data_IF_126046561066
#
_entry.id   IF_126046561066
#
_cell.length_a   1.000
_cell.length_b   1.000
_cell.length_c   1.000
_cell.angle_alpha   90.00
_cell.angle_beta   90.00
_cell.angle_gamma   90.00
#
_symmetry.space_group_name_H-M   'P 1'
#
loop_
_entity.id
_entity.type
_entity.pdbx_description
1 polymer ?
#
# COMPACT_ATOMS: atom_id res chain seq x y z
N UNK A 1 -29.12 34.14 -14.54
CA UNK A 1 -28.40 32.91 -13.63
C UNK A 1 -26.95 32.46 -14.32
N UNK A 2 -26.12 32.60 -13.50
CA UNK A 2 -24.81 32.01 -13.55
C UNK A 2 -24.66 31.37 -12.77
N UNK A 3 -24.61 29.68 -13.28
CA UNK A 3 -24.00 28.72 -11.94
C UNK A 3 -22.35 28.67 -12.76
N UNK A 4 -21.85 29.02 -11.07
CA UNK A 4 -20.61 28.72 -11.02
C UNK A 4 -20.27 27.55 -10.35
N UNK A 5 -19.14 26.91 -11.00
CA UNK A 5 -18.60 25.96 -11.05
C UNK A 5 -17.60 25.98 -10.38
N UNK A 6 -17.47 25.59 -8.61
CA UNK A 6 -17.01 24.97 -7.59
C UNK A 6 -16.31 24.31 -7.71
N UNK A 7 -15.08 24.25 -8.90
CA UNK A 7 -13.55 23.47 -8.52
C UNK A 7 -13.46 22.74 -7.36
N UNK A 8 -13.71 21.51 -6.90
CA UNK A 8 -13.15 21.24 -5.83
C UNK A 8 -11.95 20.83 -5.91
N UNK A 9 -11.66 21.32 -4.92
CA UNK A 9 -9.66 21.51 -4.46
C UNK A 9 -9.89 19.78 -3.43
N UNK A 10 -8.94 19.05 -4.52
CA UNK A 10 -8.51 17.69 -3.97
C UNK A 10 -7.76 17.61 -2.81
N UNK A 11 -8.20 17.12 -1.78
CA UNK A 11 -7.26 17.43 -0.03
C UNK A 11 -6.71 16.18 -0.69
N UNK A 12 -4.94 15.72 -0.66
CA UNK A 12 -4.45 14.99 -0.66
C UNK A 12 -3.60 14.78 1.12
N UNK A 13 -4.31 13.47 1.49
CA UNK A 13 -3.51 13.62 2.85
C UNK A 13 -2.60 13.01 2.93
N UNK A 14 -1.24 13.21 3.47
CA UNK A 14 -0.16 12.19 3.92
C UNK A 14 -0.28 11.87 5.18
N UNK A 15 0.35 10.80 4.88
CA UNK A 15 0.67 10.07 6.49
C UNK A 15 2.43 9.37 5.88
N UNK A 16 2.97 9.81 7.29
CA UNK A 16 3.96 9.05 7.44
C UNK A 16 3.92 8.03 8.29
N UNK A 17 4.45 6.86 7.52
CA UNK A 17 4.27 5.29 8.52
C UNK A 17 5.33 4.78 8.49
N UNK A 18 5.52 3.28 9.37
CA UNK A 18 6.91 2.65 8.77
C UNK A 18 5.97 1.03 8.46
N UNK A 19 5.70 0.65 7.51
CA UNK A 19 4.80 -0.33 7.26
C UNK A 19 5.94 -1.66 7.36
N UNK A 20 4.73 -2.43 8.38
CA UNK A 20 5.42 -3.61 8.86
C UNK A 20 4.73 -4.90 8.29
N UNK A 21 5.57 -5.50 7.56
CA UNK A 21 5.40 -6.65 6.91
C UNK A 21 5.64 -8.08 7.18
N UNK A 22 5.03 -9.29 7.57
CA UNK A 22 5.53 -10.43 8.29
C UNK A 22 7.20 -11.08 7.58
N UNK A 23 6.67 -10.36 5.91
CA UNK A 23 8.26 -10.88 5.49
C UNK A 23 9.59 -9.65 5.90
N UNK A 24 9.20 -8.64 6.02
CA UNK A 24 10.61 -7.61 6.44
C UNK A 24 10.86 -8.03 8.11
N UNK A 25 9.82 -8.43 8.86
CA UNK A 25 10.07 -8.83 10.04
C UNK A 25 10.99 -10.49 10.26
N UNK A 26 10.64 -11.17 9.33
CA UNK A 26 11.66 -12.00 9.29
C UNK A 26 12.95 -12.13 8.77
N UNK A 27 12.79 -11.09 7.58
CA UNK A 27 14.79 -10.37 6.99
C UNK A 27 14.95 -9.67 8.49
N UNK A 28 14.34 -8.95 8.79
CA UNK A 28 14.91 -7.82 10.34
C UNK A 28 15.44 -9.43 11.45
N UNK A 29 14.72 -10.37 11.73
CA UNK A 29 15.09 -11.18 12.34
C UNK A 29 16.50 -11.98 12.07
N UNK A 30 16.16 -12.36 10.76
CA UNK A 30 17.51 -13.17 10.28
C UNK A 30 19.26 -12.17 10.15
N UNK A 31 18.59 -10.86 9.63
CA UNK A 31 19.67 -9.60 10.13
C UNK A 31 20.62 -9.83 11.30
N UNK A 32 19.45 -9.69 12.66
CA UNK A 32 20.04 -9.48 13.64
C UNK A 32 20.43 -10.60 14.23
N UNK A 33 20.58 -11.75 13.41
CA UNK A 33 21.18 -12.99 13.92
C UNK A 33 22.43 -13.43 13.46
N UNK A 34 22.55 -12.50 11.96
CA UNK A 34 23.62 -12.64 11.29
C UNK A 34 24.33 -11.65 11.79
N UNK A 35 24.35 -10.68 12.35
CA UNK A 35 24.78 -10.08 12.49
C UNK A 35 25.89 -10.37 13.92
N UNK A 36 27.30 -9.77 13.53
CA UNK A 36 28.32 -10.01 14.85
C UNK A 36 28.16 -9.01 16.04
N UNK A 37 27.96 -9.61 17.40
CA UNK A 37 27.36 -8.71 18.60
C UNK A 37 29.15 -8.45 19.15
N UNK A 38 30.33 -9.30 18.96
CA UNK A 38 31.27 -9.42 19.31
C UNK A 38 31.76 -8.58 19.65
N UNK A 39 31.64 -7.37 18.99
CA UNK A 39 32.29 -5.60 19.42
C UNK A 39 31.84 -5.09 20.56
N UNK A 40 30.13 -5.59 21.16
CA UNK A 40 30.05 -5.24 21.96
C UNK A 40 30.61 -5.90 23.58
N UNK A 41 30.99 -6.95 23.69
CA UNK A 41 31.94 -7.31 25.11
C UNK A 41 33.36 -6.78 24.67
N UNK A 42 33.99 -6.24 23.60
CA UNK A 42 34.97 -5.90 23.54
C UNK A 42 35.05 -3.97 24.33
N UNK A 43 33.79 -3.62 24.59
CA UNK A 43 33.82 -2.65 24.94
C UNK A 43 34.21 -2.40 26.61
N UNK A 44 35.72 -1.10 26.80
CA UNK A 44 35.57 -1.26 28.41
C UNK A 44 34.36 -0.38 29.34
N UNK A 45 33.45 0.20 28.70
CA UNK A 45 32.57 0.38 29.64
C UNK A 45 31.27 -0.04 28.99
N UNK A 46 30.26 0.21 29.77
CA UNK A 46 29.00 -0.44 29.30
C UNK A 46 28.54 0.43 28.75
N UNK A 47 28.17 1.86 29.01
CA UNK A 47 27.89 2.73 28.50
C UNK A 47 28.16 3.24 26.78
N UNK A 48 29.43 2.60 26.61
CA UNK A 48 29.96 2.51 24.75
C UNK A 48 29.44 1.32 24.44
N UNK A 49 29.56 0.05 25.14
CA UNK A 49 28.62 -1.33 24.60
C UNK A 49 27.62 -0.80 23.92
N UNK A 50 26.62 -0.16 24.92
CA UNK A 50 25.52 -0.04 24.64
C UNK A 50 25.04 0.92 23.61
N UNK A 51 25.84 1.61 23.46
CA UNK A 51 25.46 2.91 22.60
C UNK A 51 26.07 2.18 21.31
N UNK A 52 26.97 1.41 20.73
CA UNK A 52 27.49 1.05 19.39
C UNK A 52 26.54 -0.16 19.47
N UNK A 53 25.82 -0.94 20.33
CA UNK A 53 25.05 -2.16 19.88
C UNK A 53 23.74 -1.58 19.72
N UNK A 54 23.07 -0.10 20.04
CA UNK A 54 21.47 0.35 19.71
C UNK A 54 22.26 1.04 19.10
N UNK A 55 23.29 1.73 18.38
CA UNK A 55 23.50 2.51 16.64
C UNK A 55 23.44 1.30 15.53
N UNK A 56 23.76 0.02 15.82
CA UNK A 56 23.89 -0.73 14.93
C UNK A 56 22.05 -1.56 15.06
N UNK A 57 21.78 -1.83 15.75
CA UNK A 57 20.44 -2.37 16.17
C UNK A 57 19.63 -1.03 15.02
N UNK A 58 19.80 -0.03 15.46
CA UNK A 58 18.74 1.17 14.95
C UNK A 58 19.02 1.11 13.55
N UNK A 59 20.35 0.61 12.99
CA UNK A 59 20.82 0.77 11.61
C UNK A 59 19.89 -0.71 10.64
N UNK A 60 19.72 -1.36 11.22
CA UNK A 60 19.09 -3.23 10.89
C UNK A 60 17.95 -2.40 10.46
N UNK A 61 17.14 -1.98 11.88
CA UNK A 61 15.55 -1.89 12.48
C UNK A 61 15.64 -0.59 10.97
N UNK A 62 15.89 0.55 10.71
CA UNK A 62 15.96 1.31 9.75
C UNK A 62 15.96 1.18 8.44
N UNK A 63 17.01 -0.06 8.19
CA UNK A 63 17.02 -0.62 6.82
C UNK A 63 15.77 -1.60 6.29
N UNK A 64 15.24 -2.43 7.65
CA UNK A 64 13.90 -3.69 7.25
C UNK A 64 12.62 -2.56 7.11
N UNK A 65 12.83 -1.15 8.23
CA UNK A 65 11.77 -0.64 8.17
C UNK A 65 11.77 0.85 7.91
N UNK A 66 11.72 0.94 6.80
CA UNK A 66 11.78 2.32 6.27
C UNK A 66 10.84 3.18 6.23
N UNK A 67 10.66 4.69 6.59
CA UNK A 67 9.36 5.88 6.95
C UNK A 67 9.24 5.74 5.42
N UNK A 68 8.22 5.42 4.95
CA UNK A 68 7.21 5.87 3.64
C UNK A 68 6.08 6.96 4.23
N UNK A 69 5.94 7.81 3.14
CA UNK A 69 5.42 8.83 2.95
C UNK A 69 4.07 8.63 2.13
N UNK A 70 2.89 7.64 2.49
CA UNK A 70 1.64 7.59 2.12
C UNK A 70 0.59 8.22 1.96
N UNK A 71 0.64 8.67 0.28
CA UNK A 71 -0.49 9.78 -0.12
C UNK A 71 -1.57 8.91 0.09
N UNK A 72 -2.31 9.11 0.81
CA UNK A 72 -4.07 8.32 1.28
C UNK A 72 -4.68 9.63 -0.32
N UNK A 73 -4.88 9.21 -1.40
CA UNK A 73 -5.84 9.32 -1.89
C UNK A 73 -7.42 8.98 -1.11
N UNK A 74 -7.66 9.64 -0.52
CA UNK A 74 -9.52 9.79 -0.34
C UNK A 74 -10.28 9.85 -1.64
N UNK A 75 -10.23 8.09 -1.65
CA UNK A 75 -11.42 8.12 -2.56
C UNK A 75 -12.14 9.58 -2.73
N UNK A 76 -12.74 9.91 -3.58
CA UNK A 76 -13.32 11.23 -3.93
C UNK A 76 -14.78 10.45 -3.36
N UNK A 77 -15.52 11.51 -2.11
CA UNK A 77 -16.74 10.34 -1.34
C UNK A 77 -17.70 10.12 -2.52
N UNK A 78 -17.80 8.83 -3.14
CA UNK A 78 -18.69 8.58 -4.12
C UNK A 78 -19.78 9.38 -4.24
N UNK A 79 -19.80 10.66 -5.20
CA UNK A 79 -20.82 11.58 -5.04
C UNK A 79 -21.96 11.09 -4.25
N UNK A 80 -22.89 11.45 -3.27
CA UNK A 80 -23.66 10.41 -2.50
C UNK A 80 -24.92 9.97 -3.68
N UNK A 81 -24.98 10.49 -5.12
CA UNK A 81 -26.19 10.39 -5.89
C UNK A 81 -25.54 9.19 -6.77
N UNK A 82 -24.24 8.72 -6.71
CA UNK A 82 -24.09 7.76 -7.61
C UNK A 82 -23.87 6.31 -6.73
N UNK A 83 -25.13 5.59 -6.17
CA UNK A 83 -25.42 5.18 -6.31
C UNK A 83 -24.44 3.24 -6.34
N UNK A 84 -24.82 2.40 -6.20
CA UNK A 84 -24.67 1.13 -6.68
C UNK A 84 -25.76 0.31 -7.39
N UNK A 85 -26.57 1.19 -7.46
CA UNK A 85 -27.54 0.89 -8.71
C UNK A 85 -27.17 1.35 -10.14
N UNK A 86 -27.16 2.84 -10.21
CA UNK A 86 -25.91 3.49 -10.95
C UNK A 86 -24.84 3.04 -11.92
N UNK A 87 -23.80 1.96 -10.67
CA UNK A 87 -22.95 1.94 -11.00
C UNK A 87 -22.94 0.88 -11.49
N UNK A 88 -24.17 -0.33 -11.49
CA UNK A 88 -24.07 -1.24 -12.15
C UNK A 88 -25.09 -1.21 -13.58
N UNK A 89 -25.66 -0.03 -13.75
CA UNK A 89 -26.12 0.81 -15.10
C UNK A 89 -25.23 0.65 -15.93
N UNK A 90 -23.99 1.63 -15.39
CA UNK A 90 -23.26 2.38 -16.08
C UNK A 90 -22.20 0.72 -16.41
N UNK A 91 -21.43 -0.13 -15.97
CA UNK A 91 -20.77 -1.15 -16.11
C UNK A 91 -21.61 -2.10 -17.00
N UNK A 92 -22.95 -2.10 -17.23
CA UNK A 92 -23.87 -3.21 -17.77
C UNK A 92 -23.79 -2.01 -19.27
N UNK A 93 -23.74 -0.69 -19.35
CA UNK A 93 -23.67 0.05 -20.61
C UNK A 93 -22.79 0.04 -21.35
N UNK A 94 -21.60 -0.03 -20.36
CA UNK A 94 -19.98 -0.22 -20.60
C UNK A 94 -19.82 -1.64 -21.91
N UNK A 95 -20.16 -2.61 -21.01
CA UNK A 95 -20.21 -4.13 -21.83
C UNK A 95 -21.42 -4.12 -22.88
N UNK A 96 -22.35 -3.40 -23.04
CA UNK A 96 -22.96 -3.44 -24.33
C UNK A 96 -22.37 -2.43 -25.52
N UNK A 97 -21.72 -1.48 -25.12
CA UNK A 97 -21.25 -0.77 -26.31
C UNK A 97 -19.43 -1.29 -26.56
N UNK A 98 -18.83 -2.66 -25.59
CA UNK A 98 -18.17 -3.01 -26.68
C UNK A 98 -18.22 -4.07 -26.95
N UNK A 99 -19.46 -4.55 -26.69
CA UNK A 99 -20.22 -5.65 -28.02
C UNK A 99 -20.83 -4.94 -29.40
N UNK A 100 -20.67 -4.06 -29.17
CA UNK A 100 -21.13 -2.95 -30.45
C UNK A 100 -20.40 -2.69 -30.76
N UNK A 101 -19.05 -2.42 -30.57
CA UNK A 101 -17.69 -2.00 -31.07
C UNK A 101 -17.04 -3.27 -31.73
N UNK A 102 -17.54 -4.46 -31.09
CA UNK A 102 -16.73 -5.75 -32.22
C UNK A 102 -17.90 -6.72 -32.36
N UNK A 103 -17.86 -6.14 -33.73
CA UNK A 103 -18.87 -7.28 -34.62
C UNK A 103 -18.35 -8.36 -35.06
N UNK A 104 -17.06 -9.04 -34.84
CA UNK A 104 -16.29 -9.66 -35.72
C UNK A 104 -15.32 -10.35 -35.00
N UNK A 105 -15.60 -10.73 -33.60
CA UNK A 105 -14.34 -11.54 -32.58
C UNK A 105 -15.77 -12.39 -31.21
N UNK A 106 -16.31 -12.93 -32.53
CA UNK A 106 -17.22 -14.45 -31.62
C UNK A 106 -16.14 -15.44 -32.15
N UNK A 107 -15.09 -15.68 -31.81
CA UNK A 107 -14.59 -17.12 -31.33
C UNK A 107 -13.28 -16.74 -30.78
N UNK A 108 -13.21 -17.08 -29.23
CA UNK A 108 -11.76 -17.30 -28.42
C UNK A 108 -11.57 -15.85 -27.29
N UNK A 109 -12.65 -15.80 -26.26
CA UNK A 109 -12.26 -15.46 -25.27
C UNK A 109 -13.16 -15.52 -24.04
N UNK A 110 -13.76 -17.22 -23.96
CA UNK A 110 -14.30 -17.61 -22.70
C UNK A 110 -13.06 -17.72 -21.31
N UNK A 111 -12.91 -16.83 -20.69
CA UNK A 111 -11.86 -17.25 -20.13
C UNK A 111 -11.00 -15.88 -19.03
N UNK A 112 -12.02 -14.76 -18.40
CA UNK A 112 -11.36 -14.15 -17.26
C UNK A 112 -12.78 -13.41 -16.55
N UNK A 113 -13.12 -14.39 -16.05
CA UNK A 113 -14.25 -13.99 -15.00
C UNK A 113 -13.40 -14.38 -13.86
N UNK A 114 -13.19 -13.81 -12.44
CA UNK A 114 -12.46 -14.30 -11.36
C UNK A 114 -10.77 -13.95 -11.16
N UNK A 115 -10.60 -12.87 -10.71
CA UNK A 115 -9.34 -12.27 -10.15
C UNK A 115 -9.38 -11.20 -9.46
N UNK A 116 -10.41 -11.15 -8.41
CA UNK A 116 -9.88 -10.19 -7.22
C UNK A 116 -10.57 -10.37 -6.05
N UNK A 117 -10.42 -12.02 -5.33
CA UNK A 117 -10.56 -11.99 -3.97
C UNK A 117 -9.18 -10.97 -3.58
N UNK A 118 -9.70 -10.32 -2.97
CA UNK A 118 -8.19 -9.05 -2.30
C UNK A 118 -8.46 -9.70 -0.88
N UNK A 119 -7.03 -10.60 -1.10
CA UNK A 119 -7.06 -10.87 0.61
C UNK A 119 -6.45 -9.94 1.39
N UNK A 120 -6.84 -9.32 2.09
CA UNK A 120 -6.42 -7.87 3.25
C UNK A 120 -5.33 -8.65 4.04
N UNK A 121 -4.16 -8.65 3.29
CA UNK A 121 -2.81 -8.35 4.28
C UNK A 121 -3.39 -7.49 5.40
N UNK A 122 -3.06 -7.70 6.69
CA UNK A 122 -3.27 -7.00 7.44
C UNK A 122 -2.23 -6.28 7.69
N UNK A 123 -1.80 -5.19 7.18
CA UNK A 123 -1.05 -4.09 7.18
C UNK A 123 -1.82 -3.34 9.25
N UNK A 124 -0.79 -3.98 10.09
CA UNK A 124 -0.53 -3.55 11.10
C UNK A 124 -0.16 -1.97 10.94
N UNK A 125 -0.66 -0.79 10.98
CA UNK A 125 0.11 0.59 11.10
C UNK A 125 -0.11 0.74 12.48
#
# INVERSE_FOLDING_TARGET
MKCELTTNSVVTTERICRPITITKLENFCENLHNTDWSFTYSSKSAQTAFSSFFSSFLDLYYHCFPIVTLKLHTQKSQSKWYNDELRNMRETLKAVDIMRKSPGAAEGQIGRINKYGKSTENVLC
#
